data_IF_616309702802
#
_entry.id   IF_616309702802
#
_cell.length_a   1.000
_cell.length_b   1.000
_cell.length_c   1.000
_cell.angle_alpha   90.00
_cell.angle_beta   90.00
_cell.angle_gamma   90.00
#
_symmetry.space_group_name_H-M   'P 1'
#
loop_
_entity.id
_entity.type
_entity.pdbx_description
1 polymer ?
#
# COMPACT_ATOMS: atom_id res chain seq x y z
N UNK A 1 55.02 17.35 -9.17
CA UNK A 1 54.02 16.23 -8.52
C UNK A 1 52.94 15.26 -9.55
N UNK A 2 52.43 14.61 -9.16
CA UNK A 2 52.04 13.56 -9.92
C UNK A 2 50.54 13.69 -11.06
N UNK A 3 49.68 14.89 -10.27
CA UNK A 3 48.40 15.58 -10.58
C UNK A 3 48.58 15.65 -12.47
N UNK A 4 49.76 16.37 -12.57
CA UNK A 4 50.15 17.20 -14.35
C UNK A 4 50.41 16.10 -15.30
N UNK A 5 50.84 14.35 -14.87
CA UNK A 5 50.82 13.95 -15.65
C UNK A 5 49.71 13.15 -15.73
N UNK A 6 48.29 12.94 -15.04
CA UNK A 6 47.43 12.37 -15.39
C UNK A 6 45.82 13.67 -15.95
N UNK A 7 46.24 14.47 -15.34
CA UNK A 7 45.54 15.67 -15.57
C UNK A 7 45.62 17.10 -16.24
N UNK A 8 45.02 17.75 -17.02
CA UNK A 8 45.22 19.22 -17.39
C UNK A 8 45.65 20.29 -16.55
N UNK A 9 45.70 19.51 -15.16
CA UNK A 9 45.93 20.96 -13.91
C UNK A 9 46.57 20.22 -12.88
N UNK A 10 47.51 21.17 -12.39
CA UNK A 10 48.37 20.74 -11.28
C UNK A 10 47.59 21.13 -9.78
N UNK A 11 46.46 21.47 -9.79
CA UNK A 11 45.61 21.73 -8.38
C UNK A 11 44.83 20.62 -7.69
N UNK A 12 45.47 20.66 -6.38
CA UNK A 12 44.54 19.24 -5.21
C UNK A 12 43.91 19.69 -5.70
N UNK A 13 42.83 20.73 -5.18
CA UNK A 13 41.24 21.04 -4.82
C UNK A 13 40.57 20.73 -6.28
N UNK A 14 40.94 20.96 -7.11
CA UNK A 14 40.02 20.16 -8.91
C UNK A 14 40.29 19.20 -8.41
N UNK A 15 41.09 18.68 -8.12
CA UNK A 15 40.87 16.85 -8.37
C UNK A 15 40.44 16.28 -6.87
N UNK A 16 40.22 17.06 -5.40
CA UNK A 16 39.44 16.82 -4.77
C UNK A 16 37.77 16.97 -5.04
N UNK A 17 37.56 18.48 -5.83
CA UNK A 17 36.49 18.51 -6.39
C UNK A 17 36.01 17.43 -7.51
N UNK A 18 36.48 16.77 -8.35
CA UNK A 18 36.00 15.39 -9.36
C UNK A 18 35.78 14.11 -8.40
N UNK A 19 36.15 14.23 -7.48
CA UNK A 19 35.92 13.26 -6.72
C UNK A 19 34.59 13.05 -5.98
N UNK A 20 34.44 14.42 -5.29
CA UNK A 20 33.26 14.67 -4.95
C UNK A 20 31.94 14.63 -6.18
N UNK A 21 32.25 15.03 -7.09
CA UNK A 21 31.29 14.93 -8.50
C UNK A 21 31.13 13.25 -8.72
N UNK A 22 31.54 12.44 -8.21
CA UNK A 22 31.68 10.89 -8.19
C UNK A 22 31.50 10.01 -7.43
N UNK A 23 30.96 11.14 -5.68
CA UNK A 23 30.24 10.77 -5.02
C UNK A 23 31.31 9.67 -3.56
N UNK A 24 32.67 10.08 -4.24
CA UNK A 24 33.61 10.10 -2.99
C UNK A 24 33.89 10.42 -1.72
N UNK A 25 34.05 9.89 -0.48
CA UNK A 25 33.91 10.71 0.67
C UNK A 25 35.18 10.84 0.96
N UNK A 26 35.57 12.31 1.74
CA UNK A 26 36.98 11.70 2.69
C UNK A 26 37.18 11.21 3.64
N UNK A 27 37.68 10.52 4.09
CA UNK A 27 37.64 9.53 5.23
C UNK A 27 38.55 10.78 6.35
N UNK A 28 38.16 10.41 7.27
CA UNK A 28 38.38 11.22 8.75
C UNK A 28 39.23 10.18 8.94
N UNK A 29 40.90 10.44 9.71
CA UNK A 29 41.50 9.80 10.50
C UNK A 29 41.30 9.75 11.79
N UNK A 30 40.17 9.52 11.96
CA UNK A 30 39.83 9.32 13.55
C UNK A 30 40.91 8.37 13.82
N UNK A 31 41.82 8.98 14.99
CA UNK A 31 42.73 7.96 15.19
C UNK A 31 41.82 6.55 16.14
N UNK A 32 41.10 5.86 15.39
CA UNK A 32 40.80 4.99 16.22
C UNK A 32 42.07 4.02 16.76
N UNK A 33 41.55 3.39 18.00
CA UNK A 33 42.75 2.91 19.33
C UNK A 33 42.91 1.70 18.74
N UNK A 34 43.44 1.73 17.65
CA UNK A 34 44.30 0.30 17.04
C UNK A 34 45.77 0.46 16.39
N UNK A 35 46.23 -0.75 17.25
CA UNK A 35 48.12 0.00 17.52
C UNK A 35 48.05 0.09 16.10
N UNK A 36 48.32 0.19 15.18
CA UNK A 36 48.46 -0.08 13.59
C UNK A 36 48.54 1.16 12.85
N UNK A 37 48.69 2.24 13.39
CA UNK A 37 48.40 3.34 12.95
C UNK A 37 49.74 3.55 12.51
N UNK A 38 50.56 3.46 10.91
CA UNK A 38 51.73 4.08 10.93
C UNK A 38 51.86 5.43 10.61
N UNK A 39 52.87 5.98 12.23
CA UNK A 39 52.89 7.35 11.97
C UNK A 39 53.52 8.44 10.34
N UNK A 40 53.70 7.13 9.48
CA UNK A 40 54.05 7.83 8.20
C UNK A 40 52.96 8.18 7.48
N UNK A 41 51.78 7.30 7.68
CA UNK A 41 50.43 7.61 6.72
C UNK A 41 49.71 8.03 7.57
N UNK A 42 49.48 8.80 8.58
CA UNK A 42 48.95 9.76 9.70
C UNK A 42 48.49 10.73 9.06
N UNK A 43 49.46 11.29 8.01
CA UNK A 43 48.94 12.71 7.39
C UNK A 43 48.42 12.38 6.33
N UNK A 44 48.20 11.48 5.52
CA UNK A 44 47.63 10.80 4.31
C UNK A 44 46.22 11.82 4.29
N UNK A 45 45.78 11.71 3.15
CA UNK A 45 44.07 12.29 2.54
C UNK A 45 43.68 10.92 1.92
N UNK A 46 42.90 10.23 2.91
CA UNK A 46 42.45 9.31 2.15
C UNK A 46 40.80 9.58 2.01
N UNK A 47 40.41 8.50 0.43
CA UNK A 47 39.28 9.60 -0.04
C UNK A 47 38.66 7.97 -0.23
N UNK A 48 37.38 7.30 -0.16
CA UNK A 48 36.67 6.22 -0.41
C UNK A 48 35.24 6.39 -0.92
N UNK A 49 35.05 5.65 -1.75
CA UNK A 49 34.17 5.61 -2.69
C UNK A 49 33.52 3.40 -2.58
N UNK A 50 32.37 3.24 -2.67
CA UNK A 50 32.31 1.65 -2.08
C UNK A 50 32.59 0.78 -3.61
N UNK A 51 31.97 1.50 -4.43
CA UNK A 51 32.00 0.81 -5.86
C UNK A 51 33.45 0.78 -6.66
N UNK A 52 34.88 1.57 -6.13
CA UNK A 52 36.13 1.99 -6.01
C UNK A 52 36.91 0.75 -5.43
N UNK A 53 37.22 -0.21 -5.77
CA UNK A 53 37.83 -1.43 -5.57
C UNK A 53 38.67 -2.13 -6.28
N UNK A 54 40.16 -2.30 -5.53
CA UNK A 54 41.12 -3.06 -6.24
C UNK A 54 40.97 -4.18 -7.03
N UNK A 55 41.22 -4.43 -8.34
CA UNK A 55 41.25 -5.30 -9.24
C UNK A 55 39.72 -5.56 -9.73
N UNK A 56 38.95 -5.02 -9.41
CA UNK A 56 37.45 -5.17 -9.86
C UNK A 56 36.74 -3.77 -10.72
N UNK A 57 37.64 -3.18 -11.70
CA UNK A 57 37.43 -2.53 -12.83
C UNK A 57 35.66 -2.86 -13.20
N UNK A 58 35.05 -3.29 -13.30
CA UNK A 58 33.36 -3.63 -13.49
C UNK A 58 32.48 -2.76 -12.81
N UNK A 59 33.18 -2.63 -11.70
CA UNK A 59 32.39 -1.90 -10.76
C UNK A 59 32.28 -0.21 -10.84
N UNK A 60 33.76 0.25 -11.68
CA UNK A 60 33.43 1.66 -11.96
C UNK A 60 32.80 2.12 -12.99
N UNK A 61 32.30 1.59 -13.54
CA UNK A 61 30.81 1.99 -14.75
C UNK A 61 29.63 2.03 -13.61
N UNK A 62 29.75 1.75 -12.18
CA UNK A 62 28.35 2.38 -11.38
C UNK A 62 28.67 3.29 -10.66
N UNK A 63 30.00 3.70 -10.97
CA UNK A 63 30.29 5.06 -10.57
C UNK A 63 29.58 6.60 -11.39
N UNK A 64 28.73 7.06 -11.11
CA UNK A 64 28.24 8.30 -12.00
C UNK A 64 28.27 9.57 -11.28
N UNK A 65 29.01 10.17 -12.46
CA UNK A 65 28.78 11.52 -12.04
C UNK A 65 27.40 12.37 -11.54
N UNK A 66 27.38 12.64 -9.92
CA UNK A 66 26.55 13.58 -9.96
C UNK A 66 25.57 14.43 -10.74
N UNK A 67 24.95 14.51 -11.12
CA UNK A 67 24.35 15.84 -11.76
C UNK A 67 22.66 16.67 -11.02
N UNK A 68 22.96 17.67 -11.11
CA UNK A 68 21.96 18.11 -10.11
C UNK A 68 20.71 18.24 -10.50
N UNK A 69 20.19 17.30 -11.78
CA UNK A 69 19.08 16.84 -12.45
C UNK A 69 19.35 15.42 -11.43
N UNK A 70 19.97 14.58 -11.44
CA UNK A 70 19.92 13.32 -10.38
C UNK A 70 19.76 13.57 -9.21
N UNK A 71 20.02 14.27 -8.70
CA UNK A 71 19.84 14.62 -6.64
C UNK A 71 18.19 15.10 -6.73
N UNK A 72 18.00 16.04 -7.50
CA UNK A 72 16.64 16.21 -7.64
C UNK A 72 15.25 15.31 -7.80
N UNK A 73 15.98 14.77 -9.12
CA UNK A 73 15.22 13.50 -9.29
C UNK A 73 14.52 12.60 -8.06
N UNK A 74 15.93 11.85 -7.40
CA UNK A 74 15.93 11.00 -6.46
C UNK A 74 15.06 11.97 -4.90
N UNK A 75 15.22 13.00 -4.98
CA UNK A 75 14.33 13.68 -3.36
C UNK A 75 13.04 13.78 -3.81
N UNK A 76 12.48 14.06 -5.23
CA UNK A 76 10.69 14.23 -6.02
C UNK A 76 10.33 12.74 -5.63
N UNK A 77 11.13 11.91 -6.16
CA UNK A 77 10.61 10.28 -6.13
C UNK A 77 10.34 9.47 -4.95
N UNK A 78 11.53 9.50 -3.90
CA UNK A 78 11.03 9.43 -2.55
C UNK A 78 9.47 10.72 -1.71
N UNK A 79 9.86 11.99 -2.30
CA UNK A 79 8.57 12.29 -1.92
C UNK A 79 7.62 12.01 -2.98
N UNK A 80 7.00 11.57 -3.89
CA UNK A 80 6.03 10.94 -4.89
C UNK A 80 5.72 9.74 -3.94
N UNK A 81 6.91 8.82 -3.40
CA UNK A 81 6.63 7.56 -2.64
C UNK A 81 5.54 7.89 -1.32
N UNK A 82 6.03 8.88 -0.76
CA UNK A 82 5.26 9.24 0.64
C UNK A 82 4.10 9.39 0.01
N UNK A 83 3.71 10.26 -1.01
CA UNK A 83 2.41 10.85 -1.21
C UNK A 83 1.64 9.67 -1.45
N UNK A 84 1.93 8.51 -2.28
CA UNK A 84 1.42 7.34 -2.90
C UNK A 84 1.00 6.37 -1.48
N UNK A 85 2.06 6.26 -0.38
CA UNK A 85 1.62 5.79 0.19
C UNK A 85 0.35 6.12 1.03
N UNK A 86 0.61 7.29 1.60
CA UNK A 86 -0.96 7.96 2.29
C UNK A 86 -1.96 8.07 1.43
N UNK A 87 -1.97 8.33 0.16
CA UNK A 87 -3.30 7.96 -0.93
C UNK A 87 -3.85 6.79 -0.57
N UNK A 88 -3.02 5.40 -0.43
CA UNK A 88 -3.46 3.95 -0.14
C UNK A 88 -4.10 4.20 1.31
N UNK A 89 -3.65 4.35 2.09
CA UNK A 89 -4.17 4.59 2.88
C UNK A 89 -5.24 5.17 3.57
N UNK A 90 -5.76 6.11 2.75
CA UNK A 90 -6.60 7.18 3.07
C UNK A 90 -7.37 6.78 2.23
N UNK A 91 -7.76 6.03 1.22
CA UNK A 91 -8.57 4.78 0.63
C UNK A 91 -8.74 4.04 1.21
N UNK A 92 -7.99 3.26 1.94
CA UNK A 92 -8.36 1.97 2.72
C UNK A 92 -9.18 2.42 4.03
N UNK A 93 -8.71 3.44 4.36
CA UNK A 93 -9.51 3.92 5.44
C UNK A 93 -10.77 3.99 4.97
N UNK A 94 -11.16 4.80 3.89
CA UNK A 94 -12.40 5.33 3.37
C UNK A 94 -13.55 4.57 2.64
N UNK A 95 -12.50 3.22 1.92
CA UNK A 95 -13.21 2.26 2.16
C UNK A 95 -13.44 1.37 2.95
N UNK A 96 -13.59 1.32 4.33
CA UNK A 96 -13.48 0.51 5.38
C UNK A 96 -14.88 1.47 5.86
N UNK A 97 -15.13 2.74 5.88
CA UNK A 97 -15.65 3.47 6.19
C UNK A 97 -16.70 3.21 5.14
N UNK A 98 -16.60 2.72 4.32
CA UNK A 98 -18.31 2.86 3.07
C UNK A 98 -18.48 0.93 3.28
N UNK A 99 -18.01 0.20 3.63
CA UNK A 99 -18.43 -1.16 3.95
C UNK A 99 -18.86 -1.24 5.36
N UNK A 100 -18.66 -0.29 6.22
CA UNK A 100 -19.65 -0.04 7.76
C UNK A 100 -20.98 0.76 7.26
N UNK A 101 -21.06 2.31 6.57
CA UNK A 101 -22.15 2.58 5.94
C UNK A 101 -23.21 1.27 5.38
N UNK A 102 -22.56 0.40 4.15
CA UNK A 102 -23.22 -0.29 3.93
C UNK A 102 -24.26 -1.63 4.61
N UNK A 103 -23.00 -2.02 5.30
CA UNK A 103 -24.03 -3.21 6.49
C UNK A 103 -24.78 -2.31 7.08
N UNK A 104 -24.55 -1.19 7.61
CA UNK A 104 -25.78 -0.41 8.58
C UNK A 104 -26.82 -0.32 7.85
N UNK A 105 -26.83 0.23 6.60
CA UNK A 105 -27.80 0.56 5.55
C UNK A 105 -28.71 -0.77 5.50
N UNK A 106 -27.81 -1.83 5.19
CA UNK A 106 -29.00 -3.08 4.92
C UNK A 106 -28.91 -3.84 6.04
N UNK A 107 -28.68 -3.34 7.28
CA UNK A 107 -29.54 -3.79 8.75
C UNK A 107 -30.64 -3.25 8.58
N UNK A 108 -30.72 -1.98 8.55
CA UNK A 108 -32.04 -1.04 8.82
C UNK A 108 -32.98 -1.57 7.55
N UNK A 109 -32.95 -1.66 6.48
CA UNK A 109 -33.51 -2.07 5.43
C UNK A 109 -34.40 -3.84 5.54
N UNK A 110 -33.46 -4.54 6.18
CA UNK A 110 -33.61 -6.00 6.21
C UNK A 110 -34.47 -6.03 7.91
N UNK A 111 -34.16 -5.29 8.91
CA UNK A 111 -35.14 -4.70 9.98
C UNK A 111 -36.82 -4.03 9.80
N UNK A 112 -36.45 -3.60 8.46
CA UNK A 112 -37.96 -2.90 8.30
C UNK A 112 -38.61 -4.02 7.66
N UNK A 113 -37.94 -4.58 6.56
CA UNK A 113 -38.75 -5.96 5.89
C UNK A 113 -39.15 -6.28 6.46
N UNK A 114 -38.40 -7.24 7.91
CA UNK A 114 -39.10 -8.39 8.90
C UNK A 114 -39.94 -7.82 9.42
N UNK A 115 -40.36 -6.26 10.01
CA UNK A 115 -41.61 -6.01 10.68
C UNK A 115 -42.75 -5.69 10.02
N UNK A 116 -42.29 -5.15 8.73
CA UNK A 116 -43.50 -5.12 8.00
C UNK A 116 -43.80 -6.50 7.37
N UNK A 117 -43.17 -7.46 6.78
CA UNK A 117 -43.57 -8.80 6.91
C UNK A 117 -44.22 -9.50 8.18
N UNK A 118 -44.10 -9.01 9.33
CA UNK A 118 -44.73 -9.93 10.66
C UNK A 118 -46.32 -9.35 10.56
N UNK A 119 -46.29 -7.83 10.20
CA UNK A 119 -47.50 -7.36 10.20
C UNK A 119 -47.95 -7.49 8.96
N UNK A 120 -47.68 -8.41 7.61
CA UNK A 120 -48.69 -8.87 6.79
C UNK A 120 -49.08 -10.43 7.47
N UNK A 121 -48.25 -10.98 8.16
CA UNK A 121 -48.62 -12.44 8.50
C UNK A 121 -49.47 -12.36 9.45
N UNK A 122 -49.95 -10.83 10.15
CA UNK A 122 -50.60 -11.06 11.04
C UNK A 122 -51.96 -10.14 10.39
N UNK A 123 -52.46 -10.01 9.14
CA UNK A 123 -53.31 -9.73 8.66
C UNK A 123 -53.86 -10.70 8.08
N UNK A 124 -52.42 -11.90 7.08
CA UNK A 124 -52.98 -13.10 6.22
C UNK A 124 -53.57 -13.59 7.42
N UNK A 125 -53.28 -13.74 8.96
CA UNK A 125 -54.21 -15.03 9.71
C UNK A 125 -55.36 -14.58 10.17
N UNK A 126 -55.83 -13.24 10.24
CA UNK A 126 -57.02 -12.72 10.38
C UNK A 126 -57.81 -12.58 9.25
N UNK A 127 -57.34 -12.84 8.11
CA UNK A 127 -58.31 -12.98 6.86
C UNK A 127 -58.29 -14.56 6.97
N UNK A 128 -57.61 -15.12 7.01
CA UNK A 128 -57.68 -16.73 7.38
C UNK A 128 -58.76 -17.13 7.84
N UNK A 129 -58.88 -16.10 8.74
CA UNK A 129 -59.70 -16.76 10.47
C UNK A 129 -61.05 -16.65 10.41
N UNK A 130 -61.58 -15.06 9.61
CA UNK A 130 -62.66 -14.60 8.75
C UNK A 130 -63.13 -15.01 7.49
N UNK A 131 -62.17 -15.52 6.29
CA UNK A 131 -62.75 -16.21 5.13
C UNK A 131 -63.12 -18.14 5.83
N UNK A 132 -62.61 -18.74 7.01
CA UNK A 132 -62.97 -19.88 7.15
C UNK A 132 -64.21 -20.44 7.32
N UNK A 133 -65.22 -21.08 6.39
CA UNK A 133 -66.52 -20.93 6.68
C UNK A 133 -66.95 -21.53 7.85
N UNK A 134 -68.02 -21.12 8.52
CA UNK A 134 -68.40 -21.41 10.14
C UNK A 134 -69.14 -23.46 10.07
N UNK A 135 -68.93 -23.69 9.18
CA UNK A 135 -69.64 -25.10 8.67
C UNK A 135 -68.31 -25.99 8.54
N UNK A 136 -67.33 -25.86 8.92
CA UNK A 136 -66.28 -26.97 8.89
C UNK A 136 -66.20 -28.18 10.14
N UNK A 137 -67.21 -28.62 11.03
CA UNK A 137 -67.22 -29.41 12.22
C UNK A 137 -66.99 -30.72 11.74
N UNK A 138 -66.56 -30.97 10.45
CA UNK A 138 -66.29 -32.42 10.10
C UNK A 138 -65.14 -32.99 9.67
N UNK A 139 -64.51 -32.02 9.29
CA UNK A 139 -62.91 -32.26 8.68
C UNK A 139 -61.56 -32.49 8.83
N UNK A 140 -61.71 -32.59 10.06
CA UNK A 140 -60.37 -32.88 10.38
C UNK A 140 -59.41 -34.11 10.62
N UNK A 141 -59.00 -34.62 9.53
CA UNK A 141 -58.16 -35.03 9.18
C UNK A 141 -56.85 -34.72 7.97
N UNK A 142 -55.79 -35.19 8.53
CA UNK A 142 -54.70 -34.70 7.46
C UNK A 142 -54.76 -34.14 6.04
N UNK A 143 -53.84 -33.04 6.34
CA UNK A 143 -52.75 -32.43 5.26
C UNK A 143 -51.53 -32.42 5.77
N UNK A 144 -50.62 -32.86 6.01
CA UNK A 144 -49.44 -32.26 6.44
C UNK A 144 -48.73 -31.21 5.29
N UNK A 145 -48.00 -30.31 6.25
CA UNK A 145 -47.13 -28.95 5.74
C UNK A 145 -46.34 -29.61 4.77
N UNK A 146 -46.38 -28.82 3.63
CA UNK A 146 -44.89 -28.72 2.35
C UNK A 146 -44.90 -27.59 2.51
N UNK A 147 -44.33 -26.76 3.15
CA UNK A 147 -43.18 -25.19 3.50
C UNK A 147 -42.43 -25.01 2.25
N UNK A 148 -43.32 -24.57 1.42
CA UNK A 148 -42.75 -23.68 0.22
C UNK A 148 -42.19 -22.46 0.54
N UNK A 149 -40.56 -22.56 0.84
CA UNK A 149 -39.68 -21.12 0.88
C UNK A 149 -39.82 -20.42 -0.51
N UNK A 150 -40.36 -19.27 -0.23
CA UNK A 150 -40.67 -18.29 -1.06
C UNK A 150 -39.13 -17.90 -1.29
N UNK A 151 -37.77 -18.35 -2.44
CA UNK A 151 -36.82 -17.70 -2.68
C UNK A 151 -37.05 -16.19 -3.10
N UNK A 152 -36.73 -14.99 -2.66
CA UNK A 152 -36.28 -14.15 -3.03
C UNK A 152 -35.29 -14.08 -3.44
N UNK A 153 -35.67 -13.38 -5.17
CA UNK A 153 -34.37 -13.32 -6.51
C UNK A 153 -33.45 -12.00 -5.89
N UNK A 154 -31.92 -13.07 -5.61
CA UNK A 154 -30.90 -12.02 -5.25
C UNK A 154 -30.30 -11.60 -6.11
N UNK A 155 -31.07 -9.82 -6.10
CA UNK A 155 -30.77 -9.10 -7.20
C UNK A 155 -29.08 -8.23 -7.42
N UNK A 156 -28.22 -9.17 -6.46
CA UNK A 156 -26.67 -8.89 -6.56
C UNK A 156 -26.46 -9.53 -7.97
N UNK A 157 -27.25 -10.11 -8.54
CA UNK A 157 -26.25 -11.24 -9.97
C UNK A 157 -26.48 -10.22 -11.26
N UNK A 158 -27.82 -9.42 -11.41
CA UNK A 158 -28.07 -8.84 -12.12
C UNK A 158 -26.94 -7.63 -12.61
N UNK A 159 -26.06 -7.20 -11.58
CA UNK A 159 -25.31 -6.01 -11.50
C UNK A 159 -23.19 -6.57 -12.23
N UNK A 160 -23.53 -7.71 -12.49
CA UNK A 160 -22.71 -8.40 -13.06
C UNK A 160 -22.08 -8.15 -14.63
N UNK A 161 -23.10 -8.25 -15.02
CA UNK A 161 -23.43 -8.30 -16.91
C UNK A 161 -24.06 -7.66 -17.37
N UNK A 162 -23.55 -5.64 -16.77
CA UNK A 162 -23.43 -5.08 -17.69
C UNK A 162 -22.28 -3.76 -18.03
N UNK A 163 -21.32 -4.89 -17.94
CA UNK A 163 -19.64 -4.26 -18.22
C UNK A 163 -19.13 -4.67 -19.79
#
# INVERSE_FOLDING_TARGET
SVLPRYFKHSNFSSFARQLNFYGFRKLRTDPILTSDVDPHTACFVRFYHEKFQKDKPQLLHQIKRATKTDQQSKDEVESLKHDVAKLKETLSLTAAQYDQKLAELSYECNRRITAMNAEYDKLAALVHSAITPRDSILAASSATASSSASQVPDLLHSLSQAA
#
